data_IF_051115332081
#
_entry.id   IF_051115332081
#
_cell.length_a   1.000
_cell.length_b   1.000
_cell.length_c   1.000
_cell.angle_alpha   90.00
_cell.angle_beta   90.00
_cell.angle_gamma   90.00
#
_symmetry.space_group_name_H-M   'P 1'
#
loop_
_entity.id
_entity.type
_entity.pdbx_description
1 polymer ?
#
# COMPACT_ATOMS: atom_id res chain seq x y z
N UNK A 1 15.04 2.65 8.83
CA UNK A 1 15.44 2.96 7.96
C UNK A 1 14.81 4.31 7.10
N UNK A 2 14.41 4.91 6.27
CA UNK A 2 14.39 6.10 5.27
C UNK A 2 13.50 5.69 4.18
N UNK A 3 12.58 5.71 3.24
CA UNK A 3 12.33 5.49 1.95
C UNK A 3 11.22 6.54 1.49
N UNK A 4 11.24 6.18 0.27
CA UNK A 4 10.37 7.01 -0.65
C UNK A 4 8.83 6.02 -1.25
N UNK A 5 7.83 7.22 -1.12
CA UNK A 5 6.36 6.97 -1.36
C UNK A 5 6.01 7.33 -2.70
N UNK A 6 5.32 6.61 -3.08
CA UNK A 6 4.60 6.56 -5.03
C UNK A 6 3.22 6.07 -4.78
N UNK A 7 2.57 7.12 -5.28
CA UNK A 7 1.24 6.50 -6.25
C UNK A 7 1.27 6.27 -7.52
N UNK A 8 0.62 4.59 -8.32
CA UNK A 8 0.39 4.61 -9.21
C UNK A 8 -1.23 4.59 -9.75
N UNK A 9 -1.78 4.83 -10.70
CA UNK A 9 -3.31 4.93 -11.13
C UNK A 9 -3.08 4.29 -12.12
N UNK A 10 -3.87 3.26 -12.66
CA UNK A 10 -4.51 2.28 -13.40
C UNK A 10 -6.43 2.82 -13.84
N UNK A 11 -6.24 2.92 -15.06
CA UNK A 11 -7.85 3.38 -15.40
C UNK A 11 -9.11 2.55 -14.73
N UNK A 12 -8.15 1.17 -14.81
CA UNK A 12 -9.27 0.19 -14.29
C UNK A 12 -9.11 0.34 -12.80
N UNK A 13 -8.15 -0.11 -12.03
CA UNK A 13 -7.43 -0.58 -10.93
C UNK A 13 -7.82 0.76 -9.77
N UNK A 14 -7.70 1.54 -10.14
CA UNK A 14 -7.43 3.11 -9.13
C UNK A 14 -6.08 3.02 -8.86
N UNK A 15 -5.82 3.43 -7.63
CA UNK A 15 -4.97 4.05 -7.56
C UNK A 15 -4.05 2.62 -6.05
N UNK A 16 -2.69 2.61 -6.36
CA UNK A 16 -2.07 2.10 -5.56
C UNK A 16 -1.05 2.35 -5.06
N UNK A 17 -0.68 2.67 -3.54
CA UNK A 17 0.02 3.58 -2.69
C UNK A 17 1.11 2.18 -2.67
N UNK A 18 2.67 2.85 -3.03
CA UNK A 18 3.64 2.48 -2.99
C UNK A 18 4.93 2.94 -1.90
N UNK A 19 6.07 1.89 -1.03
CA UNK A 19 6.84 2.39 -0.63
C UNK A 19 8.14 1.47 -1.39
N UNK A 20 8.97 2.72 -1.35
CA UNK A 20 10.39 1.57 -1.31
C UNK A 20 11.75 2.08 -0.31
N UNK A 21 12.33 1.25 0.33
CA UNK A 21 13.17 1.71 1.00
C UNK A 21 14.45 0.40 0.58
N UNK A 22 15.56 0.20 1.74
CA UNK A 22 16.82 -0.39 1.26
C UNK A 22 16.18 -1.94 1.27
N UNK A 23 15.51 -2.29 1.71
CA UNK A 23 14.78 -3.37 1.87
C UNK A 23 13.50 -4.37 0.64
N UNK A 24 13.33 -3.11 -0.02
CA UNK A 24 12.37 -3.59 -0.62
C UNK A 24 11.08 -2.60 -1.42
N UNK A 25 10.45 -3.11 -2.36
CA UNK A 25 9.10 -2.71 -2.79
C UNK A 25 8.19 -3.43 -2.01
N UNK A 26 7.31 -2.35 -0.82
CA UNK A 26 5.96 -2.63 -0.33
C UNK A 26 4.95 -2.15 -1.25
N UNK A 27 3.55 -2.34 -0.92
CA UNK A 27 2.70 -2.50 -1.35
C UNK A 27 1.24 -2.16 -0.50
N UNK A 28 0.80 -1.47 -0.80
CA UNK A 28 -0.26 -0.89 0.42
C UNK A 28 -1.73 -1.94 0.59
N UNK A 29 -1.77 -2.44 1.98
CA UNK A 29 -2.78 -3.83 1.68
C UNK A 29 -4.39 -3.40 1.94
N UNK A 30 -4.55 -1.82 2.62
CA UNK A 30 -5.61 -1.46 1.89
C UNK A 30 -6.23 -1.44 0.71
N UNK A 31 -4.91 -0.87 0.18
CA UNK A 31 -5.26 -0.61 -1.39
C UNK A 31 -5.25 -1.64 -2.49
N UNK A 32 -4.85 -2.93 -2.11
CA UNK A 32 -4.49 -4.12 -2.37
C UNK A 32 -5.82 -4.64 -2.44
N UNK A 33 -6.74 -4.77 -1.25
CA UNK A 33 -7.83 -5.16 -0.94
C UNK A 33 -8.94 -4.34 -1.68
N UNK A 34 -8.98 -3.34 -1.46
CA UNK A 34 -10.42 -2.59 -2.37
C UNK A 34 -9.88 -2.68 -3.90
N UNK A 35 -8.61 -2.98 -4.46
CA UNK A 35 -8.82 -3.93 -5.75
C UNK A 35 -9.04 -4.89 -6.17
N UNK A 36 -8.50 -5.84 -5.78
CA UNK A 36 -8.61 -6.80 -5.48
C UNK A 36 -9.89 -7.57 -4.86
N UNK A 37 -10.98 -6.68 -3.96
CA UNK A 37 -11.92 -7.39 -3.77
C UNK A 37 -12.04 -8.59 -3.30
N UNK A 38 -10.58 -8.95 -2.52
CA UNK A 38 -10.40 -10.30 -1.55
C UNK A 38 -10.66 -9.86 -0.20
N UNK A 39 -11.99 -11.00 -0.11
CA UNK A 39 -12.82 -10.98 1.52
C UNK A 39 -11.56 -11.26 2.26
N UNK A 40 -11.70 -10.91 3.75
CA UNK A 40 -10.95 -11.54 4.67
C UNK A 40 -10.85 -12.20 5.24
N UNK A 41 -12.03 -13.74 4.92
CA UNK A 41 -11.68 -15.35 5.00
C UNK A 41 -11.01 -15.87 4.06
N UNK A 42 -10.75 -14.86 2.71
CA UNK A 42 -9.56 -15.41 1.90
C UNK A 42 -7.94 -14.80 2.48
N UNK A 43 -7.88 -14.07 2.35
CA UNK A 43 -6.94 -12.44 2.75
C UNK A 43 -6.25 -13.53 4.51
N UNK A 44 -6.94 -13.84 5.33
CA UNK A 44 -6.23 -14.40 6.39
C UNK A 44 -5.62 -15.40 6.20
N UNK A 45 -5.98 -16.61 5.42
CA UNK A 45 -5.15 -18.04 5.35
C UNK A 45 -3.97 -17.00 4.15
N UNK A 46 -3.93 -15.89 3.11
CA UNK A 46 -2.83 -15.92 2.43
C UNK A 46 -1.97 -15.63 3.61
N UNK A 47 -2.01 -14.11 4.23
CA UNK A 47 -0.96 -13.81 5.04
C UNK A 47 -0.62 -14.75 6.21
N UNK A 48 -1.38 -16.01 6.54
CA UNK A 48 -0.69 -16.86 7.52
C UNK A 48 0.24 -17.92 6.43
N UNK A 49 0.08 -17.98 5.52
CA UNK A 49 0.62 -19.30 4.17
C UNK A 49 2.04 -18.77 3.35
N UNK A 50 1.71 -16.67 3.60
CA UNK A 50 2.83 -16.64 2.99
C UNK A 50 4.03 -16.71 3.35
N UNK A 51 5.21 -16.93 2.82
CA UNK A 51 6.95 -16.20 2.84
C UNK A 51 7.50 -15.05 2.79
N UNK A 52 6.27 -14.32 2.30
CA UNK A 52 6.39 -12.64 2.19
C UNK A 52 5.80 -12.23 3.63
N UNK A 53 6.83 -11.00 3.32
CA UNK A 53 6.59 -9.81 4.63
C UNK A 53 5.32 -8.94 4.24
N UNK A 54 4.84 -8.77 5.48
CA UNK A 54 3.70 -8.01 6.42
C UNK A 54 4.46 -6.88 7.04
N UNK A 55 4.52 -5.44 6.50
CA UNK A 55 5.04 -4.45 8.00
C UNK A 55 4.49 -3.06 8.02
N UNK A 56 4.73 -2.61 9.20
CA UNK A 56 3.76 -1.56 9.33
C UNK A 56 5.40 -0.11 8.93
N UNK A 57 4.54 0.45 7.95
CA UNK A 57 5.14 1.89 7.70
C UNK A 57 5.00 3.16 7.97
N UNK A 58 5.63 3.85 8.83
CA UNK A 58 5.12 5.42 9.45
C UNK A 58 5.05 5.99 8.32
N UNK A 59 4.10 6.65 7.72
CA UNK A 59 4.12 7.81 6.42
C UNK A 59 3.37 9.43 6.98
N UNK A 60 4.33 10.08 7.20
CA UNK A 60 4.43 11.69 7.54
C UNK A 60 3.94 12.63 5.97
N UNK A 61 2.90 13.43 5.64
CA UNK A 61 2.95 13.86 5.03
C UNK A 61 2.56 15.77 5.09
N UNK A 62 2.54 16.72 4.56
CA UNK A 62 2.55 18.21 4.61
C UNK A 62 0.83 18.27 4.27
N UNK A 63 0.00 19.16 4.68
CA UNK A 63 -1.18 19.72 4.90
C UNK A 63 -1.74 20.22 3.73
N UNK A 64 -0.55 20.95 3.11
CA UNK A 64 -0.06 21.76 2.39
C UNK A 64 -1.26 21.64 1.01
N UNK A 65 -2.05 22.86 0.27
CA UNK A 65 -2.46 22.81 -0.45
C UNK A 65 -1.53 22.71 -2.05
N UNK A 66 -2.02 21.82 -2.84
CA UNK A 66 -1.05 21.55 -4.09
C UNK A 66 -2.25 21.69 -4.97
N UNK A 67 -1.60 22.11 -6.45
CA UNK A 67 -2.22 22.19 -7.39
C UNK A 67 -3.18 21.33 -8.17
N UNK A 68 -3.80 21.04 -8.57
CA UNK A 68 -4.79 19.54 -8.95
C UNK A 68 -4.12 18.90 -9.84
N UNK A 69 -3.05 19.23 -10.75
CA UNK A 69 -2.19 18.41 -11.54
C UNK A 69 -1.38 17.59 -10.50
N UNK A 70 -1.27 17.95 -9.15
CA UNK A 70 -0.20 16.90 -8.14
C UNK A 70 -1.16 16.35 -7.57
N UNK A 71 -2.63 16.28 -7.46
CA UNK A 71 -3.48 15.48 -6.21
C UNK A 71 -3.40 14.35 -6.82
N UNK A 72 -3.32 13.61 -8.29
CA UNK A 72 -2.69 12.46 -7.83
C UNK A 72 -1.82 11.42 -7.57
N UNK A 73 -0.21 12.60 -6.93
CA UNK A 73 0.40 12.44 -6.42
C UNK A 73 0.84 12.76 -4.61
N UNK A 74 -0.71 12.94 -4.58
CA UNK A 74 -0.52 12.42 -2.94
C UNK A 74 -0.97 11.43 -2.05
N UNK A 75 0.06 11.35 -1.57
CA UNK A 75 -0.33 9.75 -0.82
C UNK A 75 -1.68 9.90 0.33
N UNK A 76 -2.26 10.58 0.99
CA UNK A 76 -3.23 10.91 2.04
C UNK A 76 -4.53 11.38 1.02
N UNK A 77 -5.50 11.18 0.55
CA UNK A 77 -6.32 11.74 -0.29
C UNK A 77 -7.56 10.77 -0.07
N UNK A 78 -8.32 10.68 -0.87
CA UNK A 78 -9.61 9.59 -1.34
C UNK A 78 -9.21 9.06 -1.94
N UNK A 79 -9.44 7.61 -1.72
CA UNK A 79 -8.75 6.53 -2.49
C UNK A 79 -10.46 5.56 -2.10
N UNK A 80 -10.68 5.34 -3.59
CA UNK A 80 -12.35 3.98 -3.22
C UNK A 80 -13.27 4.92 -2.57
N UNK A 81 -13.32 6.14 -2.96
CA UNK A 81 -14.35 7.02 -2.61
C UNK A 81 -14.29 6.95 -0.85
N UNK A 82 -13.32 6.90 -0.13
CA UNK A 82 -13.25 6.70 1.00
C UNK A 82 -11.82 7.73 1.10
N UNK A 83 -11.95 8.31 2.30
CA UNK A 83 -10.87 9.31 2.51
C UNK A 83 -10.12 8.96 4.16
N UNK A 84 -8.43 8.97 3.81
CA UNK A 84 -7.90 8.36 4.75
C UNK A 84 -8.10 8.92 6.24
N UNK A 85 -8.41 7.71 7.39
CA UNK A 85 -8.30 7.95 8.46
C UNK A 85 -7.13 8.39 9.13
N UNK A 86 -6.52 9.74 8.68
CA UNK A 86 -5.38 10.40 9.15
C UNK A 86 -5.10 11.04 10.61
N UNK A 87 -4.20 10.65 11.49
CA UNK A 87 -3.60 12.05 12.25
C UNK A 87 -3.36 13.20 11.65
N UNK A 88 -3.69 14.46 12.56
CA UNK A 88 -3.96 15.31 11.83
C UNK A 88 -2.79 16.82 12.59
N UNK A 89 -2.68 17.83 12.56
CA UNK A 89 -2.66 19.19 12.84
C UNK A 89 -2.32 20.00 11.55
N UNK A 90 -2.60 21.37 11.87
CA UNK A 90 -2.23 22.28 11.38
C UNK A 90 -1.34 22.12 10.07
N UNK A 91 -0.15 21.59 9.86
CA UNK A 91 1.04 21.26 9.22
C UNK A 91 1.42 19.89 8.51
N UNK A 92 0.72 19.33 9.12
CA UNK A 92 1.12 17.54 8.98
C UNK A 92 0.20 16.74 8.84
N UNK A 93 -0.26 15.54 8.17
CA UNK A 93 -0.80 14.43 8.44
C UNK A 93 -0.35 13.26 8.58
N UNK A 94 0.04 12.41 9.52
CA UNK A 94 0.50 10.81 9.76
C UNK A 94 -0.57 9.86 10.06
N UNK A 95 -0.01 8.61 9.44
CA UNK A 95 -0.75 6.90 10.63
C UNK A 95 0.61 6.16 9.99
N UNK A 96 0.35 5.47 10.93
CA UNK A 96 1.10 3.80 10.71
C UNK A 96 0.10 3.05 9.86
N UNK A 97 0.43 2.36 8.78
CA UNK A 97 -0.06 1.45 7.71
C UNK A 97 0.43 0.70 7.18
N UNK A 98 -0.09 -0.35 7.14
CA UNK A 98 0.20 -1.79 7.06
C UNK A 98 0.47 -1.96 5.31
N UNK A 99 2.03 -2.72 4.87
CA UNK A 99 2.22 -2.58 3.65
C UNK A 99 2.45 -4.17 3.49
N UNK A 100 2.56 -4.67 1.82
CA UNK A 100 3.29 -6.16 2.18
C UNK A 100 4.09 -5.88 0.68
N UNK A 101 5.23 -6.92 1.07
CA UNK A 101 6.18 -6.98 -0.20
C UNK A 101 5.14 -7.83 -1.33
N UNK A 102 6.20 -7.61 -2.73
CA UNK A 102 5.67 -8.86 -3.99
C UNK A 102 5.41 -10.06 -3.91
N UNK A 103 5.76 -10.83 -3.14
CA UNK A 103 5.57 -11.85 -2.94
C UNK A 103 4.09 -12.39 -2.21
N UNK A 104 3.82 -11.16 -1.15
CA UNK A 104 2.43 -11.71 -0.70
C UNK A 104 1.64 -11.04 -2.21
N UNK A 105 1.71 -10.41 -2.70
CA UNK A 105 0.58 -9.36 -3.55
C UNK A 105 0.69 -10.22 -4.94
N UNK A 106 1.86 -11.25 -5.16
CA UNK A 106 1.55 -12.26 -5.55
C UNK A 106 0.46 -13.47 -5.09
N UNK A 107 0.80 -13.80 -4.09
CA UNK A 107 -0.46 -15.34 -3.41
C UNK A 107 -1.38 -14.25 -3.03
N UNK A 108 -2.13 -13.11 -2.93
CA UNK A 108 -3.07 -12.30 -2.90
C UNK A 108 -3.97 -12.61 -4.53
N UNK A 109 -3.30 -12.62 -5.39
CA UNK A 109 -3.35 -12.44 -6.62
C UNK A 109 -3.50 -13.84 -7.29
N UNK A 110 -2.62 -14.21 -7.84
CA UNK A 110 -1.99 -15.72 -8.27
C UNK A 110 -1.96 -16.91 -7.68
N UNK A 111 -1.97 -16.62 -6.48
CA UNK A 111 -1.35 -17.80 -5.30
C UNK A 111 -2.91 -18.31 -5.19
N UNK A 112 -3.69 -17.30 -4.35
CA UNK A 112 -5.10 -17.84 -4.01
C UNK A 112 -6.65 -17.31 -4.88
N UNK A 113 -6.51 -17.02 -6.20
CA UNK A 113 -7.05 -16.76 -7.05
C UNK A 113 -7.20 -17.08 -8.21
N UNK A 114 -8.62 -17.88 -8.87
CA UNK A 114 -8.86 -18.10 -10.04
C UNK A 114 -9.46 -16.91 -10.93
N UNK A 115 -9.59 -16.20 -10.44
CA UNK A 115 -9.94 -14.74 -11.08
C UNK A 115 -9.35 -13.97 -11.97
N UNK A 116 -9.70 -13.80 -13.52
CA UNK A 116 -8.50 -13.58 -14.49
C UNK A 116 -8.22 -11.57 -14.14
N UNK A 117 -9.21 -11.09 -13.44
CA UNK A 117 -9.33 -9.67 -12.83
C UNK A 117 -7.63 -9.36 -12.08
N UNK A 118 -8.02 -10.06 -10.91
CA UNK A 118 -7.03 -10.37 -10.07
C UNK A 118 -5.12 -10.77 -11.27
N UNK A 119 -5.29 -11.67 -11.98
CA UNK A 119 -4.03 -12.02 -12.61
C UNK A 119 -3.85 -10.97 -13.72
N UNK A 120 -4.47 -9.78 -13.96
CA UNK A 120 -4.45 -8.79 -14.94
C UNK A 120 -4.29 -7.61 -14.28
N UNK A 121 -4.09 -7.21 -12.64
CA UNK A 121 -4.09 -6.87 -11.78
C UNK A 121 -2.03 -6.67 -11.22
N UNK A 122 -2.58 -8.03 -11.08
CA UNK A 122 -0.51 -8.54 -10.57
C UNK A 122 0.10 -8.30 -12.17
N UNK A 123 -0.41 -8.46 -13.18
CA UNK A 123 0.47 -8.02 -14.28
C UNK A 123 0.91 -6.80 -14.83
N UNK A 124 0.04 -5.78 -14.01
CA UNK A 124 -0.09 -4.58 -13.62
C UNK A 124 1.19 -4.70 -12.71
N UNK A 125 1.14 -4.62 -11.75
CA UNK A 125 2.17 -4.84 -10.40
C UNK A 125 3.25 -5.21 -11.34
N UNK A 126 3.80 -6.46 -12.19
CA UNK A 126 4.98 -6.85 -12.42
C UNK A 126 5.70 -6.35 -13.48
N UNK A 127 4.48 -6.01 -14.49
CA UNK A 127 5.12 -6.33 -16.19
C UNK A 127 5.24 -4.15 -15.94
N UNK A 128 4.77 -3.36 -15.39
CA UNK A 128 4.91 -1.81 -15.14
C UNK A 128 5.04 -1.37 -13.76
N UNK A 129 4.74 -1.75 -12.79
CA UNK A 129 4.89 -0.56 -11.42
C UNK A 129 6.65 -1.44 -11.18
N UNK A 130 6.78 -2.29 -11.13
CA UNK A 130 8.21 -3.12 -10.65
C UNK A 130 8.75 -2.54 -11.79
N UNK A 131 9.18 -2.31 -13.22
CA UNK A 131 10.35 -2.09 -14.12
C UNK A 131 10.18 -0.42 -13.86
N UNK A 132 9.10 0.47 -13.50
CA UNK A 132 9.12 1.55 -13.32
C UNK A 132 10.22 1.98 -12.02
N UNK A 133 10.08 1.47 -11.25
CA UNK A 133 10.60 1.30 -9.43
C UNK A 133 12.19 1.04 -9.65
N UNK A 134 12.44 0.21 -10.87
CA UNK A 134 14.10 0.21 -11.06
C UNK A 134 14.57 1.38 -12.05
N UNK A 135 13.85 1.72 -12.83
CA UNK A 135 14.29 3.13 -13.61
C UNK A 135 14.31 4.18 -12.97
N UNK A 136 15.05 5.01 -12.37
CA UNK A 136 15.50 6.01 -11.69
C UNK A 136 14.95 7.46 -12.30
N UNK A 137 14.99 7.24 -13.62
CA UNK A 137 14.47 8.83 -14.83
C UNK A 137 13.06 8.39 -14.35
N UNK A 138 12.40 7.46 -14.30
CA UNK A 138 10.67 7.63 -14.41
C UNK A 138 9.88 7.28 -13.17
N UNK A 139 10.87 6.72 -12.42
CA UNK A 139 9.84 6.47 -10.99
C UNK A 139 9.33 7.43 -10.65
N UNK A 140 10.15 8.95 -10.70
CA UNK A 140 9.91 10.53 -10.42
C UNK A 140 8.53 11.04 -10.55
N UNK A 141 7.75 10.44 -12.20
CA UNK A 141 6.53 10.85 -12.27
C UNK A 141 5.30 10.52 -11.10
N UNK A 142 5.98 9.16 -10.38
CA UNK A 142 4.60 8.79 -9.05
C UNK A 142 5.16 8.94 -8.02
N UNK A 143 6.63 9.26 -7.67
CA UNK A 143 6.68 10.55 -6.61
C UNK A 143 5.85 10.84 -5.97
N UNK A 144 5.10 10.49 -4.45
CA UNK A 144 4.20 11.32 -3.53
C UNK A 144 4.95 12.96 -3.53
N UNK A 145 3.68 13.63 -3.84
CA UNK A 145 4.20 15.47 -3.30
C UNK A 145 4.13 15.43 -1.73
N UNK A 146 4.81 16.30 -1.00
CA UNK A 146 4.53 16.82 0.83
C UNK A 146 4.51 15.62 1.28
N UNK A 147 5.80 14.63 0.66
CA UNK A 147 5.75 13.93 1.79
C UNK A 147 7.03 14.03 2.77
N UNK A 148 6.79 13.79 4.18
CA UNK A 148 8.21 14.42 4.98
C UNK A 148 9.01 13.63 5.63
N UNK A 149 8.36 12.35 6.17
CA UNK A 149 9.08 11.14 6.25
C UNK A 149 8.41 10.34 5.67
N UNK A 150 8.62 8.75 5.47
CA UNK A 150 8.73 7.29 5.27
C UNK A 150 9.46 6.65 6.30
N UNK A 151 8.95 6.08 7.09
CA UNK A 151 10.12 5.12 8.06
C UNK A 151 9.09 4.15 8.13
N UNK A 152 10.58 2.49 8.21
CA UNK A 152 10.19 1.61 8.24
C UNK A 152 11.09 1.23 9.75
N UNK A 153 10.89 0.47 10.79
CA UNK A 153 11.22 -0.05 11.28
C UNK A 153 10.44 -1.63 12.14
N UNK A 154 10.84 -3.04 11.04
CA UNK A 154 10.78 -3.88 11.45
C UNK A 154 10.41 -4.34 13.07
N UNK A 155 11.69 -3.99 13.69
CA UNK A 155 11.77 -4.48 14.95
C UNK A 155 11.37 -3.37 16.33
N UNK A 156 10.34 -2.74 15.74
CA UNK A 156 9.62 -1.93 16.91
C UNK A 156 8.90 -2.15 17.71
N UNK A 157 8.23 -3.65 16.82
CA UNK A 157 6.69 -4.17 17.62
C UNK A 157 6.47 -5.53 16.80
N UNK A 158 6.34 -6.63 17.05
CA UNK A 158 6.12 -7.65 16.61
C UNK A 158 4.56 -7.23 15.68
N UNK A 159 4.41 -7.52 14.15
CA UNK A 159 3.23 -7.64 13.60
C UNK A 159 2.19 -8.69 14.33
N UNK A 160 0.96 -7.95 14.57
CA UNK A 160 -0.27 -8.69 15.65
C UNK A 160 -1.84 -8.65 14.00
N UNK A 161 -1.49 -10.04 13.73
CA UNK A 161 -2.13 -10.49 12.79
C UNK A 161 -3.38 -11.08 13.36
N UNK A 162 -4.48 -10.77 13.33
CA UNK A 162 -5.45 -11.53 14.01
C UNK A 162 -7.47 -11.65 13.43
N UNK A 163 -7.65 -13.10 12.78
CA UNK A 163 -9.00 -12.98 12.52
C UNK A 163 -9.87 -12.99 14.30
N UNK A 164 -10.72 -12.22 13.71
CA UNK A 164 -12.11 -11.82 15.02
C UNK A 164 -13.58 -12.01 14.47
N UNK A 165 -14.35 -12.35 15.08
CA UNK A 165 -15.90 -12.25 14.67
C UNK A 165 -16.32 -11.44 13.59
N UNK A 166 -15.78 -9.97 14.27
CA UNK A 166 -16.34 -8.54 13.31
C UNK A 166 -15.19 -8.50 12.52
N UNK A 167 -14.07 -9.43 12.37
CA UNK A 167 -12.89 -8.71 11.15
C UNK A 167 -11.59 -9.17 11.59
N UNK A 168 -11.00 -9.14 10.03
CA UNK A 168 -9.77 -9.49 10.09
C UNK A 168 -8.96 -8.03 10.55
N UNK A 169 -7.78 -8.18 11.47
CA UNK A 169 -7.14 -7.09 11.62
C UNK A 169 -5.40 -6.83 11.70
N UNK A 170 -5.04 -5.88 11.26
CA UNK A 170 -3.81 -5.83 11.30
C UNK A 170 -3.02 -4.90 11.97
N UNK A 171 -2.53 -5.40 12.77
CA UNK A 171 -2.23 -3.96 14.42
C UNK A 171 -3.57 -3.75 14.50
N UNK A 172 -3.75 -2.08 15.16
CA UNK A 172 -4.65 -2.02 15.21
C UNK A 172 -6.05 -1.41 14.26
N UNK A 173 -5.46 -1.81 12.90
CA UNK A 173 -6.06 -1.50 11.79
C UNK A 173 -6.91 -2.95 11.32
N UNK A 174 -8.11 -2.74 11.22
CA UNK A 174 -9.62 -3.55 10.92
C UNK A 174 -9.28 -3.31 8.99
N UNK A 175 -8.97 -4.38 8.50
CA UNK A 175 -9.10 -5.10 6.80
C UNK A 175 -10.90 -5.48 6.81
N UNK A 176 -10.87 -5.11 6.20
CA UNK A 176 -12.77 -5.26 5.47
C UNK A 176 -12.99 -6.29 4.09
#
# INVERSE_FOLDING_TARGET
>A
MEGNAYVFYHPQFGGLRVVKNDEGLFFCIEDLVAITDIGRDKLFPVLADTEGKVVEIYVEAETKKVPKDFKPRLFFGEFFGNADKVNRNSRLAWRSMTFVDSQVVRDMTIGSSKDPERKLFYKWVKDFIQPVMEDEDRCWCHECVMMKRVCYDPLKKPMDIRYAADGLYINDTRIN
#
